data_IF_932440610126
#
_entry.id   IF_932440610126
#
_cell.length_a   1.000
_cell.length_b   1.000
_cell.length_c   1.000
_cell.angle_alpha   90.00
_cell.angle_beta   90.00
_cell.angle_gamma   90.00
#
_symmetry.space_group_name_H-M   'P 1'
#
loop_
_entity.id
_entity.type
_entity.pdbx_description
1 polymer ?
#
# COMPACT_ATOMS: atom_id res chain seq x y z
N UNK A 1 -28.13 30.41 0.03
CA UNK A 1 -28.04 29.46 0.50
C UNK A 1 -27.55 29.94 2.16
N UNK A 2 -27.47 30.86 2.56
CA UNK A 2 -26.71 31.43 3.92
C UNK A 2 -25.43 32.36 4.08
N UNK A 3 -24.83 31.63 3.03
CA UNK A 3 -22.68 31.60 3.04
C UNK A 3 -23.24 33.02 1.44
N UNK A 4 -22.62 33.95 1.59
CA UNK A 4 -21.88 35.39 0.22
C UNK A 4 -20.97 34.99 0.22
N UNK A 5 -19.75 35.10 0.99
CA UNK A 5 -18.21 35.22 1.01
C UNK A 5 -18.37 33.68 0.41
N UNK A 6 -16.83 33.01 -0.71
CA UNK A 6 -16.36 32.13 -0.92
C UNK A 6 -15.77 30.96 0.27
N UNK A 7 -16.06 29.74 0.12
CA UNK A 7 -15.46 28.47 0.79
C UNK A 7 -13.83 28.89 0.67
N UNK A 8 -13.45 29.28 -0.45
CA UNK A 8 -11.93 28.98 -0.26
C UNK A 8 -11.26 27.47 -0.80
N UNK A 9 -11.83 27.18 -2.20
CA UNK A 9 -11.62 25.68 -2.46
C UNK A 9 -10.22 25.80 -3.13
N UNK A 10 -9.14 25.57 -2.06
CA UNK A 10 -7.87 24.82 -2.49
C UNK A 10 -7.77 23.81 -3.82
N UNK A 11 -7.99 22.91 -3.70
CA UNK A 11 -8.11 21.67 -4.71
C UNK A 11 -9.19 20.78 -4.92
N UNK A 12 -9.15 20.70 -6.29
CA UNK A 12 -10.45 19.81 -6.84
C UNK A 12 -10.07 18.84 -7.48
N UNK A 13 -10.25 17.21 -7.49
CA UNK A 13 -10.23 15.93 -8.00
C UNK A 13 -10.70 15.99 -8.90
N UNK A 14 -10.59 15.68 -10.19
CA UNK A 14 -11.45 15.59 -11.31
C UNK A 14 -11.17 13.59 -11.84
N UNK A 15 -12.62 13.32 -11.10
CA UNK A 15 -12.53 11.99 -11.40
C UNK A 15 -12.53 11.20 -9.86
N UNK A 16 -12.20 9.77 -9.71
CA UNK A 16 -11.73 8.89 -8.60
C UNK A 16 -10.87 8.16 -8.73
N UNK A 17 -11.05 6.93 -9.49
CA UNK A 17 -10.49 5.44 -10.08
C UNK A 17 -11.31 5.51 -11.32
N UNK A 18 -11.35 6.41 -12.07
CA UNK A 18 -11.48 6.20 -13.64
C UNK A 18 -10.37 5.77 -14.56
N UNK A 19 -10.53 4.54 -15.00
CA UNK A 19 -9.62 3.78 -15.93
C UNK A 19 -10.46 3.86 -17.32
N UNK A 20 -11.69 4.37 -17.44
CA UNK A 20 -12.19 4.23 -18.88
C UNK A 20 -11.85 5.27 -19.74
N UNK A 21 -11.73 4.93 -21.11
CA UNK A 21 -11.60 5.74 -22.72
C UNK A 21 -11.85 6.94 -22.37
N UNK A 22 -13.44 7.25 -21.90
CA UNK A 22 -14.09 8.46 -21.45
C UNK A 22 -13.40 9.16 -21.29
N UNK A 23 -13.03 9.12 -19.86
CA UNK A 23 -12.47 9.88 -18.69
C UNK A 23 -10.98 10.26 -19.28
N UNK A 24 -10.17 9.58 -20.08
CA UNK A 24 -9.14 10.35 -20.54
C UNK A 24 -9.36 11.20 -21.69
N UNK A 25 -10.40 10.86 -22.52
CA UNK A 25 -10.65 12.24 -23.52
C UNK A 25 -11.40 13.03 -23.30
N UNK A 26 -11.97 12.98 -22.19
CA UNK A 26 -12.84 14.40 -21.18
C UNK A 26 -11.90 14.83 -20.16
N UNK A 27 -10.75 14.66 -19.75
CA UNK A 27 -10.12 15.09 -18.29
C UNK A 27 -9.73 16.04 -19.17
N UNK A 28 -9.03 16.38 -20.57
CA UNK A 28 -8.24 17.78 -20.56
C UNK A 28 -9.33 18.74 -21.29
N UNK A 29 -10.41 18.47 -21.55
CA UNK A 29 -11.65 19.39 -21.80
C UNK A 29 -12.02 19.83 -19.93
N UNK A 30 -12.05 19.25 -19.16
CA UNK A 30 -12.63 19.58 -17.31
C UNK A 30 -11.23 20.54 -17.23
N UNK A 31 -10.11 20.09 -17.48
CA UNK A 31 -8.51 20.39 -16.76
C UNK A 31 -8.30 22.04 -17.28
N UNK A 32 -8.60 22.33 -18.41
CA UNK A 32 -8.86 23.25 -19.45
C UNK A 32 -9.42 24.44 -18.74
N UNK A 33 -11.06 23.93 -18.65
CA UNK A 33 -12.53 24.78 -18.32
C UNK A 33 -12.03 25.67 -16.89
N UNK A 34 -11.15 24.53 -16.39
CA UNK A 34 -11.22 24.93 -14.52
C UNK A 34 -10.15 25.62 -14.79
N UNK A 35 -9.13 25.82 -14.83
CA UNK A 35 -7.88 26.51 -15.12
C UNK A 35 -7.87 27.74 -15.85
N UNK A 36 -8.82 27.94 -16.81
CA UNK A 36 -9.25 28.78 -17.63
C UNK A 36 -10.18 30.45 -16.61
N UNK A 37 -11.05 29.68 -15.98
CA UNK A 37 -12.05 29.94 -14.75
C UNK A 37 -10.90 30.49 -13.53
N UNK A 38 -10.45 29.60 -12.85
CA UNK A 38 -10.07 29.15 -11.65
C UNK A 38 -8.53 28.96 -11.49
N UNK A 39 -7.62 29.70 -12.24
CA UNK A 39 -6.35 29.51 -12.52
C UNK A 39 -5.65 28.77 -10.97
N UNK A 40 -5.87 29.68 -9.80
CA UNK A 40 -5.42 29.14 -8.50
C UNK A 40 -5.81 27.84 -8.20
N UNK A 41 -6.67 27.07 -8.14
CA UNK A 41 -7.09 25.81 -7.74
C UNK A 41 -6.28 24.90 -8.10
N UNK A 42 -5.54 24.24 -7.27
CA UNK A 42 -5.31 23.09 -7.69
C UNK A 42 -5.97 21.69 -7.99
N UNK A 43 -5.31 21.17 -9.69
CA UNK A 43 -6.27 20.12 -9.75
C UNK A 43 -5.41 19.07 -9.80
N UNK A 44 -6.08 18.01 -9.08
CA UNK A 44 -5.64 16.44 -8.98
C UNK A 44 -6.34 15.53 -9.90
N UNK A 45 -5.24 14.84 -10.59
CA UNK A 45 -6.14 13.32 -11.59
C UNK A 45 -5.85 12.59 -11.13
N UNK A 46 -6.36 11.44 -11.64
CA UNK A 46 -6.41 9.96 -11.11
C UNK A 46 -5.17 9.09 -12.08
N UNK A 47 -4.44 8.12 -10.74
CA UNK A 47 -3.66 7.23 -11.49
C UNK A 47 -4.66 5.50 -11.79
N UNK A 48 -5.46 5.21 -10.83
CA UNK A 48 -5.90 4.00 -11.55
C UNK A 48 -6.62 3.37 -9.50
N UNK A 49 -7.66 2.68 -9.35
CA UNK A 49 -7.93 1.87 -8.48
C UNK A 49 -6.76 1.17 -7.84
N UNK A 50 -5.77 1.14 -8.42
CA UNK A 50 -4.74 0.21 -8.41
C UNK A 50 -3.04 0.69 -7.74
N UNK A 51 -2.48 -0.13 -7.79
CA UNK A 51 -0.90 0.02 -7.01
C UNK A 51 -0.35 0.56 -8.33
N UNK A 52 -0.20 -0.34 -9.52
CA UNK A 52 0.07 -0.50 -10.80
C UNK A 52 -0.62 -1.11 -12.13
N UNK A 53 0.90 -1.24 -12.83
CA UNK A 53 -0.55 -1.79 -14.36
C UNK A 53 -0.86 -1.02 -15.19
N UNK A 54 -1.44 -1.25 -16.43
CA UNK A 54 -1.52 -0.69 -17.49
C UNK A 54 -2.15 0.64 -17.11
N UNK A 55 -3.43 0.92 -16.78
CA UNK A 55 -4.25 1.68 -16.36
C UNK A 55 -3.60 3.21 -15.35
N UNK A 56 -2.97 2.54 -14.56
CA UNK A 56 -2.38 3.23 -13.28
C UNK A 56 -0.78 3.72 -14.35
N UNK A 57 -0.18 3.40 -14.73
CA UNK A 57 0.58 3.91 -15.88
C UNK A 57 0.16 4.86 -16.66
N UNK A 58 -1.21 4.53 -17.52
CA UNK A 58 -2.12 5.40 -18.30
C UNK A 58 -2.63 6.93 -17.04
N UNK A 59 -3.25 6.16 -16.44
CA UNK A 59 -3.61 8.04 -15.23
C UNK A 59 -2.02 9.21 -15.44
N UNK A 60 -1.09 7.95 -15.02
CA UNK A 60 0.03 9.00 -14.43
C UNK A 60 0.60 9.55 -15.80
N UNK A 61 0.83 8.77 -16.95
CA UNK A 61 0.94 9.42 -17.95
C UNK A 61 -0.15 10.90 -18.76
N UNK A 62 -1.22 10.87 -18.16
CA UNK A 62 -2.15 11.72 -18.15
C UNK A 62 -2.05 13.06 -17.24
N UNK A 63 -1.76 12.41 -16.81
CA UNK A 63 -1.49 13.64 -15.27
C UNK A 63 -0.45 14.80 -15.48
N UNK A 64 0.78 14.11 -16.28
CA UNK A 64 2.05 14.44 -17.08
C UNK A 64 1.13 15.43 -18.73
N UNK A 65 0.77 15.08 -19.11
CA UNK A 65 0.86 15.22 -20.66
C UNK A 65 -0.28 16.61 -20.60
N UNK A 66 -1.02 16.69 -18.89
CA UNK A 66 -1.96 18.03 -19.34
C UNK A 66 -1.79 18.96 -18.01
N UNK A 67 -0.25 18.56 -16.89
CA UNK A 67 0.63 19.31 -16.20
C UNK A 67 -0.26 19.28 -14.87
N UNK A 68 -1.10 18.57 -14.26
CA UNK A 68 -2.06 18.15 -13.29
C UNK A 68 -0.94 18.83 -12.06
N UNK A 69 -1.93 19.57 -11.32
CA UNK A 69 -0.75 19.45 -10.14
C UNK A 69 -0.49 18.78 -9.04
N UNK A 70 -1.36 17.53 -8.86
CA UNK A 70 -1.27 16.74 -8.02
C UNK A 70 -1.73 15.50 -8.75
N UNK A 71 -1.57 14.22 -8.97
CA UNK A 71 -1.73 13.22 -8.97
C UNK A 71 -2.21 12.08 -7.50
N UNK A 72 -3.85 11.74 -8.09
CA UNK A 72 -3.99 10.45 -6.90
C UNK A 72 -3.70 8.92 -6.62
N UNK A 73 -3.02 8.56 -5.96
CA UNK A 73 -2.91 7.24 -6.05
C UNK A 73 -3.46 6.41 -4.94
N UNK A 74 -4.36 5.28 -5.39
CA UNK A 74 -5.43 4.55 -4.26
C UNK A 74 -4.39 2.91 -4.18
N UNK A 75 -4.43 2.46 -2.78
CA UNK A 75 -3.46 0.64 -2.64
C UNK A 75 -4.21 0.21 -1.62
N UNK A 76 -5.38 -0.59 -1.37
CA UNK A 76 -5.36 -1.27 -0.44
C UNK A 76 -4.64 -2.65 -0.84
N UNK A 77 -3.59 -3.12 0.09
CA UNK A 77 -2.48 -3.97 0.29
C UNK A 77 -2.37 -4.17 1.17
N UNK A 78 -1.58 -5.60 1.17
CA UNK A 78 -1.26 -6.44 2.67
C UNK A 78 -0.26 -5.81 3.23
N UNK A 79 0.41 -5.67 4.48
CA UNK A 79 1.48 -5.28 5.35
C UNK A 79 2.88 -5.29 4.57
N UNK A 80 2.46 -6.65 4.00
CA UNK A 80 3.97 -6.95 3.51
C UNK A 80 4.47 -6.35 2.53
N UNK A 81 3.43 -6.01 1.69
CA UNK A 81 3.48 -5.09 0.40
C UNK A 81 3.84 -3.52 0.92
N UNK A 82 3.21 -3.45 1.83
CA UNK A 82 3.90 -1.87 2.89
C UNK A 82 5.23 -1.90 2.63
N UNK A 83 5.39 -2.95 3.56
CA UNK A 83 7.30 -3.28 3.77
C UNK A 83 7.72 -3.39 2.79
N UNK A 84 7.50 -4.10 1.65
CA UNK A 84 8.12 -3.84 0.24
C UNK A 84 8.54 -2.26 -0.82
N UNK A 85 7.37 -1.75 -0.14
CA UNK A 85 7.48 -0.53 -1.00
C UNK A 85 7.88 0.62 0.16
N UNK A 86 8.51 0.91 1.33
CA UNK A 86 8.83 1.92 2.11
C UNK A 86 10.11 2.73 1.21
N UNK A 87 10.19 2.53 -0.33
CA UNK A 87 11.02 3.53 -0.67
C UNK A 87 9.97 3.83 -2.57
N UNK A 88 8.85 3.56 -1.96
CA UNK A 88 8.13 3.26 -3.22
C UNK A 88 8.28 4.97 -3.96
N UNK A 89 8.28 6.28 -3.13
CA UNK A 89 8.54 7.32 -3.57
C UNK A 89 9.94 8.15 -3.69
N UNK A 90 10.52 7.48 -3.14
CA UNK A 90 12.35 8.02 -3.39
C UNK A 90 12.75 8.55 -4.64
N UNK A 91 12.63 7.88 -5.64
CA UNK A 91 13.47 8.34 -6.94
C UNK A 91 12.14 8.69 -7.62
N UNK A 92 11.08 9.60 -7.50
CA UNK A 92 10.40 10.35 -8.25
C UNK A 92 11.10 11.69 -9.30
N UNK A 93 10.86 11.34 -10.34
CA UNK A 93 11.26 12.66 -10.93
C UNK A 93 10.66 13.93 -10.55
N UNK A 94 12.00 14.90 -10.51
CA UNK A 94 11.52 16.63 -10.13
C UNK A 94 10.40 16.89 -10.90
N UNK A 95 10.36 16.89 -12.09
CA UNK A 95 8.86 17.41 -12.86
C UNK A 95 7.80 15.82 -13.08
N UNK A 96 8.01 15.52 -12.29
CA UNK A 96 6.64 15.02 -12.03
C UNK A 96 5.78 15.09 -10.99
N UNK A 97 4.25 15.33 -11.34
CA UNK A 97 2.96 15.65 -10.62
C UNK A 97 2.96 15.36 -8.99
N UNK A 98 3.00 15.87 -8.37
CA UNK A 98 3.24 15.30 -6.63
C UNK A 98 1.99 14.48 -6.60
N UNK A 99 2.13 13.79 -5.67
CA UNK A 99 1.29 12.40 -5.45
C UNK A 99 0.14 13.05 -4.14
N UNK A 100 -0.95 12.86 -4.63
CA UNK A 100 -2.22 12.74 -3.78
C UNK A 100 -2.17 10.89 -3.05
N UNK A 101 -2.18 10.37 -2.03
CA UNK A 101 -2.07 9.18 -1.23
C UNK A 101 -3.41 9.39 -1.09
N UNK A 102 -4.77 9.29 -1.83
CA UNK A 102 -6.16 9.46 -1.38
C UNK A 102 -6.98 8.58 -0.81
N UNK A 103 -6.18 7.44 -0.83
CA UNK A 103 -7.04 5.78 -0.39
C UNK A 103 -6.13 4.96 0.07
N UNK A 104 -5.67 4.56 1.08
CA UNK A 104 -4.74 3.35 1.08
C UNK A 104 -5.14 2.44 2.95
N UNK A 105 -5.08 1.36 3.15
CA UNK A 105 -5.26 0.71 4.38
C UNK A 105 -4.41 -0.20 4.20
N UNK A 106 -4.24 -1.01 5.43
CA UNK A 106 -3.44 -2.91 4.66
C UNK A 106 -4.41 -3.76 5.34
N UNK A 107 -5.56 -3.48 5.02
CA UNK A 107 -6.33 -4.59 5.32
C UNK A 107 -6.62 -5.15 6.45
N UNK A 108 -6.71 -4.50 7.71
CA UNK A 108 -6.98 -4.57 8.95
C UNK A 108 -7.03 -3.50 9.95
N UNK A 109 -7.43 -3.98 11.08
CA UNK A 109 -7.51 -2.84 12.45
C UNK A 109 -6.34 -3.16 13.57
N UNK A 110 -5.67 -4.67 13.20
CA UNK A 110 -4.95 -5.13 14.55
C UNK A 110 -3.67 -4.24 14.73
N UNK A 111 -2.92 -4.27 15.58
CA UNK A 111 -1.68 -2.93 15.45
C UNK A 111 -0.72 -3.50 14.99
N UNK A 112 -0.47 -4.62 14.36
CA UNK A 112 0.23 -5.24 13.21
C UNK A 112 0.06 -4.06 11.89
N UNK A 113 -1.52 -3.80 11.50
CA UNK A 113 -1.74 -3.05 10.31
C UNK A 113 -1.34 -1.76 10.30
N UNK A 114 -1.87 -1.15 11.95
CA UNK A 114 -1.28 0.26 12.07
C UNK A 114 0.18 0.23 12.67
N UNK A 115 0.85 -0.47 12.73
CA UNK A 115 2.18 -0.29 13.05
C UNK A 115 3.39 -0.25 11.51
N UNK A 116 2.34 -1.32 10.98
CA UNK A 116 3.47 -1.18 9.42
C UNK A 116 2.87 -0.11 8.66
N UNK A 117 1.66 0.56 8.73
CA UNK A 117 0.91 1.87 8.40
C UNK A 117 2.14 2.62 8.99
N UNK A 118 2.50 2.82 10.24
CA UNK A 118 2.83 3.96 10.30
C UNK A 118 4.42 3.51 10.23
N UNK A 119 5.21 2.48 9.37
CA UNK A 119 6.55 2.60 9.46
C UNK A 119 6.56 3.27 7.67
N UNK A 120 5.34 2.62 7.01
CA UNK A 120 5.28 2.87 5.85
C UNK A 120 4.92 5.09 5.66
N UNK A 121 4.42 5.58 6.50
CA UNK A 121 4.05 6.93 6.77
C UNK A 121 5.45 7.31 7.00
N UNK A 122 6.12 6.97 7.45
CA UNK A 122 7.59 7.92 7.41
C UNK A 122 8.13 7.79 6.35
N UNK A 123 8.04 7.06 5.52
CA UNK A 123 8.31 7.62 4.09
C UNK A 123 7.67 8.57 3.14
N UNK A 124 6.39 8.39 3.22
CA UNK A 124 5.50 9.47 2.94
C UNK A 124 6.27 11.14 3.21
N UNK A 125 6.53 11.33 4.59
CA UNK A 125 7.39 12.51 5.26
C UNK A 125 8.80 12.44 4.71
N UNK A 126 9.34 11.52 4.92
CA UNK A 126 11.15 11.42 3.72
C UNK A 126 10.44 11.74 2.95
N UNK A 127 9.17 11.96 1.63
CA UNK A 127 9.47 12.33 0.48
C UNK A 127 8.10 13.47 0.55
N UNK A 128 7.96 14.10 1.10
CA UNK A 128 7.04 15.44 1.27
C UNK A 128 7.26 16.48 0.56
N UNK A 129 8.42 16.18 -0.35
CA UNK A 129 8.89 16.84 -1.36
C UNK A 129 7.99 16.24 -2.95
N UNK A 130 7.64 15.32 -2.83
CA UNK A 130 6.90 14.35 -3.91
C UNK A 130 5.90 13.81 -3.69
N UNK A 131 5.38 13.43 -2.32
CA UNK A 131 3.98 13.27 -1.71
C UNK A 131 3.57 14.44 -1.08
N UNK A 132 2.44 15.24 -1.49
CA UNK A 132 1.90 16.33 -0.67
C UNK A 132 0.52 15.92 0.17
N UNK A 133 0.10 15.17 -0.30
CA UNK A 133 -0.82 14.88 0.74
C UNK A 133 -1.55 13.23 1.04
N UNK A 134 -2.13 12.62 1.92
CA UNK A 134 -1.99 11.08 2.17
C UNK A 134 -3.21 11.06 2.88
N UNK A 135 -4.31 10.42 2.61
CA UNK A 135 -5.43 10.00 3.27
C UNK A 135 -5.69 8.50 3.61
N UNK A 136 -5.53 7.64 5.23
CA UNK A 136 -6.13 6.32 4.71
C UNK A 136 -7.72 6.38 5.06
N UNK A 137 -8.24 5.27 4.01
CA UNK A 137 -9.13 5.08 3.82
C UNK A 137 -9.80 3.43 4.02
N UNK A 138 -11.26 3.48 4.39
CA UNK A 138 -12.21 4.69 4.76
C UNK A 138 -12.34 4.83 6.42
N UNK A 139 -12.66 5.90 6.56
CA UNK A 139 -12.71 6.70 7.88
C UNK A 139 -13.69 6.41 8.76
N UNK A 140 -14.92 6.05 8.38
CA UNK A 140 -16.31 5.97 9.27
C UNK A 140 -16.96 4.75 9.08
N UNK A 141 -17.69 4.07 9.92
CA UNK A 141 -17.97 2.79 9.86
C UNK A 141 -19.38 2.38 10.80
N UNK A 142 -20.45 2.42 10.06
CA UNK A 142 -21.61 1.49 11.42
C UNK A 142 -21.49 0.24 11.53
N UNK A 143 -21.64 -0.17 12.54
CA UNK A 143 -21.13 -1.63 12.90
C UNK A 143 -22.07 -2.43 12.67
N UNK A 144 -23.19 -2.09 11.81
CA UNK A 144 -24.61 -2.46 11.91
C UNK A 144 -25.03 -2.60 9.98
N UNK A 145 -23.83 -1.11 9.39
CA UNK A 145 -23.87 -1.48 8.03
C UNK A 145 -22.74 -1.45 7.30
N UNK A 146 -21.87 -2.81 7.43
CA UNK A 146 -20.63 -2.75 7.07
C UNK A 146 -20.85 -2.86 5.67
N UNK A 147 -20.48 -2.40 4.36
CA UNK A 147 -20.16 -2.72 3.20
C UNK A 147 -18.39 -2.60 2.90
N UNK A 148 -17.30 -2.24 3.91
CA UNK A 148 -15.79 -2.28 3.69
C UNK A 148 -15.54 -2.43 4.85
N UNK A 149 -14.45 -3.39 4.56
CA UNK A 149 -13.26 -3.35 5.78
C UNK A 149 -11.68 -3.40 5.54
N UNK A 150 -11.01 -2.93 6.30
CA UNK A 150 -10.83 -1.73 7.20
C UNK A 150 -11.82 -0.43 7.31
N UNK A 151 -11.69 -0.26 8.42
CA UNK A 151 -12.48 1.55 8.91
C UNK A 151 -11.86 1.93 10.03
N UNK A 152 -11.34 3.54 9.96
CA UNK A 152 -10.35 4.26 11.03
C UNK A 152 -10.81 4.30 12.30
N UNK A 153 -12.38 4.69 12.20
CA UNK A 153 -13.59 4.90 13.53
C UNK A 153 -14.90 3.75 13.19
N UNK A 154 -15.09 3.40 14.11
CA UNK A 154 -15.82 1.98 14.21
C UNK A 154 -17.07 3.07 15.47
N UNK A 155 -18.66 2.64 14.72
CA UNK A 155 -19.70 3.29 15.46
C UNK A 155 -20.76 2.91 15.58
N UNK A 156 -21.80 2.98 16.52
CA UNK A 156 -23.25 2.23 16.22
C UNK A 156 -23.81 3.75 17.48
N UNK A 157 -25.36 3.65 17.34
CA UNK A 157 -26.18 4.70 17.58
C UNK A 157 -25.68 5.41 19.15
N UNK A 158 -24.87 4.78 19.86
CA UNK A 158 -24.44 4.88 20.71
C UNK A 158 -22.88 5.10 21.98
N UNK A 159 -22.28 4.55 20.49
CA UNK A 159 -20.96 5.24 20.80
C UNK A 159 -20.20 5.26 19.57
N UNK A 160 -18.56 5.02 19.77
CA UNK A 160 -17.10 5.58 18.85
C UNK A 160 -15.94 4.69 19.44
N UNK A 161 -15.61 3.77 18.63
CA UNK A 161 -13.93 3.77 18.97
C UNK A 161 -12.29 4.01 17.90
N UNK A 162 -11.86 4.70 17.93
CA UNK A 162 -10.56 4.68 17.18
C UNK A 162 -9.67 3.61 17.13
N UNK A 163 -9.51 2.57 15.72
CA UNK A 163 -8.78 1.73 15.89
C UNK A 163 -7.12 2.02 16.00
N UNK A 164 -6.19 1.27 16.55
CA UNK A 164 -4.76 1.26 16.63
C UNK A 164 -4.60 2.07 14.92
N UNK A 165 -5.29 2.20 14.11
CA UNK A 165 -4.51 2.83 12.81
C UNK A 165 -5.29 4.50 12.92
N UNK A 166 -6.31 4.54 13.42
CA UNK A 166 -6.89 5.79 14.24
C UNK A 166 -5.93 6.44 15.02
N UNK A 167 -4.89 5.99 15.85
CA UNK A 167 -4.26 6.74 17.08
C UNK A 167 -3.01 6.83 16.12
N UNK A 168 -2.52 6.17 14.79
CA UNK A 168 -1.25 6.42 14.33
C UNK A 168 -1.25 7.21 13.60
N UNK A 169 -2.78 7.52 12.93
CA UNK A 169 -2.83 9.16 11.90
C UNK A 169 -2.94 10.29 12.57
N UNK A 170 -3.62 9.92 14.04
CA UNK A 170 -3.99 11.37 14.56
C UNK A 170 -2.32 11.59 15.35
N UNK A 171 -1.79 10.57 15.38
CA UNK A 171 -0.34 10.71 16.33
C UNK A 171 0.13 11.65 15.01
N UNK A 172 0.56 11.20 13.87
CA UNK A 172 1.56 11.93 12.67
C UNK A 172 0.68 12.96 12.41
N UNK A 173 -0.70 13.46 12.46
CA UNK A 173 -0.95 13.89 11.88
C UNK A 173 -1.29 15.25 12.98
N UNK A 174 -1.01 15.24 14.02
CA UNK A 174 -0.84 16.21 15.40
C UNK A 174 0.82 16.41 15.42
N UNK A 175 1.53 15.84 15.28
CA UNK A 175 3.21 16.14 15.20
C UNK A 175 3.40 16.09 13.80
N UNK A 176 3.67 17.28 13.30
CA UNK A 176 4.08 17.80 11.67
C UNK A 176 4.75 18.82 11.93
N UNK A 177 5.98 19.10 11.28
CA UNK A 177 6.99 19.83 11.22
C UNK A 177 6.29 20.93 9.75
N UNK A 178 7.20 22.10 9.99
CA UNK A 178 7.09 23.27 8.59
C UNK A 178 8.24 22.88 7.82
N UNK A 179 8.52 22.09 8.09
CA UNK A 179 10.16 21.75 7.32
C UNK A 179 10.72 20.02 7.23
N UNK A 180 11.29 19.20 6.10
CA UNK A 180 11.58 18.17 6.74
C UNK A 180 12.81 18.44 7.25
N UNK A 181 13.81 17.46 8.11
CA UNK A 181 15.06 17.80 8.39
C UNK A 181 15.91 16.61 7.53
N UNK A 182 17.01 16.31 7.19
CA UNK A 182 18.11 15.49 7.11
C UNK A 182 18.22 14.45 8.08
N UNK A 183 17.72 13.14 8.07
CA UNK A 183 18.45 12.25 9.17
C UNK A 183 19.24 11.14 8.51
N UNK A 184 19.61 10.72 9.75
CA UNK A 184 20.95 9.58 9.03
C UNK A 184 20.61 8.65 10.28
N UNK A 185 20.90 7.08 9.98
CA UNK A 185 20.55 6.29 10.95
C UNK A 185 21.64 5.33 10.58
N UNK A 186 22.45 4.73 11.79
CA UNK A 186 23.25 3.45 11.78
C UNK A 186 22.91 2.49 12.39
N UNK A 187 23.26 1.16 11.68
CA UNK A 187 23.16 0.19 13.14
C UNK A 187 23.56 -0.50 12.37
N UNK A 188 24.42 -1.84 13.12
CA UNK A 188 25.32 -2.80 13.00
C UNK A 188 24.30 -4.30 12.49
N UNK A 189 22.84 -3.99 12.83
CA UNK A 189 21.85 -4.67 12.54
C UNK A 189 21.60 -4.85 10.76
N UNK A 190 22.13 -6.54 10.26
CA UNK A 190 21.53 -6.56 8.89
C UNK A 190 19.93 -6.62 8.23
N UNK A 191 19.42 -6.02 7.37
CA UNK A 191 18.50 -6.07 7.05
C UNK A 191 17.89 -7.16 6.87
N UNK A 192 16.87 -8.06 7.28
CA UNK A 192 15.96 -9.27 7.14
C UNK A 192 14.60 -8.91 5.93
N UNK A 193 15.37 -10.33 5.29
CA UNK A 193 14.15 -10.75 4.58
C UNK A 193 13.17 -11.52 5.47
N UNK A 194 12.08 -10.85 5.42
CA UNK A 194 10.80 -11.66 6.11
C UNK A 194 10.26 -12.71 5.09
N UNK A 195 10.44 -12.37 4.12
CA UNK A 195 9.73 -13.57 3.26
C UNK A 195 10.76 -14.17 1.62
N UNK A 196 11.29 -14.62 2.44
CA UNK A 196 12.61 -15.44 1.69
C UNK A 196 12.18 -16.21 0.54
N UNK A 197 10.91 -16.77 0.94
CA UNK A 197 9.95 -17.83 0.26
C UNK A 197 9.43 -17.08 -1.05
N UNK A 198 9.23 -15.68 -1.20
CA UNK A 198 9.16 -14.25 -2.85
C UNK A 198 10.73 -14.98 -3.74
N UNK A 199 11.55 -15.07 -3.08
CA UNK A 199 12.61 -15.83 -4.28
C UNK A 199 12.38 -17.24 -5.41
N UNK A 200 11.40 -17.86 -4.83
CA UNK A 200 11.34 -19.16 -5.45
C UNK A 200 9.90 -19.83 -5.46
N UNK A 201 9.07 -19.04 -6.19
CA UNK A 201 7.44 -19.01 -6.38
C UNK A 201 7.20 -20.72 -6.32
N UNK A 202 7.52 -21.40 -5.42
CA UNK A 202 6.97 -23.21 -5.80
C UNK A 202 5.61 -23.45 -4.94
N UNK A 203 4.72 -24.53 -5.47
CA UNK A 203 3.89 -24.72 -4.58
C UNK A 203 3.17 -25.09 -6.06
N UNK A 204 1.77 -25.30 -5.33
CA UNK A 204 0.10 -25.72 -6.71
C UNK A 204 0.17 -24.70 -7.00
N UNK A 205 -0.06 -25.72 -8.63
CA UNK A 205 -0.67 -24.89 -9.59
C UNK A 205 -2.21 -25.25 -9.94
N UNK A 206 -3.42 -24.38 -9.71
CA UNK A 206 -4.52 -24.65 -9.70
C UNK A 206 -5.40 -23.61 -10.58
N UNK A 207 -6.99 -24.44 -11.29
CA UNK A 207 -7.71 -23.32 -11.66
C UNK A 207 -8.87 -23.68 -10.68
N UNK A 208 -9.50 -22.17 -10.59
CA UNK A 208 -10.69 -22.04 -10.02
C UNK A 208 -12.18 -21.45 -10.80
N UNK A 209 -13.12 -22.14 -10.15
CA UNK A 209 -14.13 -21.59 -11.10
C UNK A 209 -14.48 -20.53 -10.16
N UNK A 210 -15.01 -19.61 -10.97
CA UNK A 210 -15.71 -18.30 -10.29
C UNK A 210 -17.09 -17.43 -11.25
N UNK A 211 -17.37 -18.16 -10.88
CA UNK A 211 -18.99 -17.89 -11.49
C UNK A 211 -18.48 -17.50 -13.26
N UNK A 212 -17.76 -18.99 -14.03
CA UNK A 212 -17.79 -19.02 -15.40
C UNK A 212 -17.45 -20.39 -15.32
N UNK A 213 -18.33 -20.78 -16.22
CA UNK A 213 -18.04 -22.41 -16.77
C UNK A 213 -17.12 -22.01 -18.11
N UNK A 214 -15.58 -23.09 -17.81
CA UNK A 214 -14.38 -22.62 -18.32
C UNK A 214 -14.30 -24.15 -18.96
N UNK A 215 -13.44 -24.16 -20.27
CA UNK A 215 -12.81 -25.42 -21.10
C UNK A 215 -11.25 -24.79 -21.07
N UNK A 216 -10.15 -25.87 -20.62
CA UNK A 216 -9.17 -25.59 -20.13
C UNK A 216 -8.06 -26.65 -20.97
N UNK A 217 -7.32 -26.71 -21.95
CA UNK A 217 -7.45 -27.65 -22.98
C UNK A 217 -5.63 -27.15 -23.42
N UNK A 218 -5.21 -28.23 -24.02
CA UNK A 218 -3.43 -27.76 -24.33
C UNK A 218 -2.77 -27.44 -23.35
N UNK A 219 -2.57 -27.94 -21.96
CA UNK A 219 -2.22 -27.64 -20.97
C UNK A 219 -0.54 -28.48 -21.01
N UNK A 220 -0.07 -27.42 -20.97
CA UNK A 220 1.84 -27.67 -20.98
C UNK A 220 2.24 -26.73 -20.13
N UNK A 221 3.03 -27.76 -18.65
CA UNK A 221 4.06 -26.64 -17.75
C UNK A 221 4.71 -27.82 -18.02
N UNK A 222 5.88 -26.31 -18.19
CA UNK A 222 7.09 -26.61 -18.20
C UNK A 222 8.15 -25.95 -17.00
N UNK A 223 8.98 -26.87 -16.32
CA UNK A 223 9.67 -26.39 -15.59
C UNK A 223 11.05 -26.20 -16.11
N UNK A 224 11.59 -24.71 -15.94
CA UNK A 224 12.46 -23.91 -16.51
C UNK A 224 14.09 -24.15 -16.81
N UNK A 225 14.23 -24.86 -15.10
CA UNK A 225 15.49 -25.45 -14.66
C UNK A 225 15.86 -26.97 -15.41
N UNK A 226 15.16 -27.62 -15.47
CA UNK A 226 14.89 -28.88 -15.98
C UNK A 226 14.72 -29.22 -17.72
N UNK A 227 13.85 -28.27 -18.18
CA UNK A 227 13.29 -28.88 -18.91
C UNK A 227 12.46 -29.63 -19.46
N UNK A 228 11.76 -30.36 -18.13
CA UNK A 228 11.09 -30.90 -17.94
C UNK A 228 9.37 -30.85 -18.20
N UNK A 229 8.65 -31.60 -19.56
CA UNK A 229 7.05 -30.89 -19.37
C UNK A 229 5.91 -31.98 -18.47
N UNK A 230 4.59 -31.43 -18.08
CA UNK A 230 3.97 -31.94 -17.33
C UNK A 230 2.92 -31.00 -17.94
N UNK A 231 1.87 -32.42 -18.51
CA UNK A 231 0.71 -32.44 -19.63
C UNK A 231 -0.03 -32.95 -19.00
N UNK A 232 -0.86 -32.14 -17.90
CA UNK A 232 -2.23 -32.40 -17.46
C UNK A 232 -3.39 -32.44 -18.32
N UNK A 233 -4.34 -33.61 -18.29
CA UNK A 233 -5.30 -33.47 -19.08
C UNK A 233 -6.59 -32.26 -19.25
N UNK A 234 -7.00 -32.25 -20.38
CA UNK A 234 -7.95 -30.97 -20.33
C UNK A 234 -8.79 -31.06 -18.91
N UNK A 235 -9.50 -29.84 -18.89
CA UNK A 235 -9.54 -29.55 -17.76
C UNK A 235 -11.11 -28.85 -17.63
N UNK A 236 -12.45 -29.01 -17.35
CA UNK A 236 -13.82 -28.29 -17.77
C UNK A 236 -13.49 -27.66 -16.19
N UNK A 237 -13.82 -26.73 -15.75
CA UNK A 237 -13.97 -26.14 -14.02
C UNK A 237 -15.21 -25.34 -14.29
N UNK A 238 -16.49 -25.71 -13.82
CA UNK A 238 -18.00 -25.46 -13.53
C UNK A 238 -17.97 -25.36 -12.01
N UNK A 239 -19.23 -25.02 -11.50
CA UNK A 239 -20.18 -25.30 -10.42
C UNK A 239 -19.98 -26.47 -9.99
N UNK A 240 -19.82 -27.26 -10.17
CA UNK A 240 -19.47 -29.24 -9.95
C UNK A 240 -18.26 -29.28 -9.61
N UNK A 241 -17.26 -28.86 -10.12
CA UNK A 241 -15.70 -29.20 -10.14
C UNK A 241 -14.99 -27.35 -10.32
N UNK A 242 -15.15 -27.16 -8.94
CA UNK A 242 -14.88 -26.04 -8.57
C UNK A 242 -12.98 -25.60 -8.83
N UNK A 243 -12.69 -26.85 -8.36
CA UNK A 243 -10.84 -26.57 -7.88
C UNK A 243 -10.47 -27.52 -8.40
N UNK A 244 -9.18 -27.26 -9.72
CA UNK A 244 -8.63 -28.48 -10.35
C UNK A 244 -7.27 -28.31 -9.68
N UNK A 245 -6.40 -29.21 -9.17
CA UNK A 245 -4.92 -28.87 -8.95
C UNK A 245 -4.50 -30.14 -9.93
N UNK A 246 -3.71 -29.15 -11.16
CA UNK A 246 -2.84 -29.48 -11.81
C UNK A 246 -1.32 -30.07 -11.41
N UNK A 247 -0.31 -29.40 -10.86
CA UNK A 247 0.74 -29.90 -10.18
C UNK A 247 1.28 -29.23 -8.97
N UNK A 248 2.08 -30.10 -8.31
CA UNK A 248 2.64 -28.89 -7.56
C UNK A 248 4.17 -28.93 -7.51
N UNK A 249 4.62 -27.91 -7.88
CA UNK A 249 5.94 -27.29 -8.63
C UNK A 249 6.91 -27.15 -7.42
N UNK A 250 8.31 -27.34 -7.74
CA UNK A 250 9.22 -27.45 -6.63
C UNK A 250 10.23 -26.46 -6.62
N UNK A 251 10.32 -26.49 -8.36
CA UNK A 251 11.08 -24.94 -8.99
C UNK A 251 10.20 -23.96 -8.72
N UNK A 252 10.86 -22.46 -8.75
CA UNK A 252 10.75 -21.02 -8.66
C UNK A 252 10.77 -20.77 -10.27
N UNK A 253 11.33 -21.44 -11.23
CA UNK A 253 11.10 -21.09 -12.47
C UNK A 253 10.16 -22.00 -13.73
N UNK A 254 9.10 -20.87 -14.10
CA UNK A 254 8.07 -22.74 -14.55
C UNK A 254 7.45 -21.74 -16.02
N UNK A 255 6.80 -22.26 -16.98
CA UNK A 255 5.61 -21.95 -17.52
C UNK A 255 5.00 -22.40 -17.82
N UNK A 256 3.73 -21.77 -17.67
CA UNK A 256 2.36 -22.41 -17.99
C UNK A 256 1.89 -22.10 -19.05
N UNK A 257 1.53 -22.90 -20.07
CA UNK A 257 0.66 -22.48 -21.71
C UNK A 257 -0.32 -23.33 -21.70
N UNK A 258 -1.98 -22.73 -21.85
CA UNK A 258 -2.71 -23.32 -22.07
C UNK A 258 -3.42 -22.29 -23.22
N UNK A 259 -4.58 -23.36 -23.46
CA UNK A 259 -5.78 -22.68 -24.02
C UNK A 259 -7.39 -22.64 -22.71
N UNK A 260 -7.93 -21.56 -22.90
CA UNK A 260 -9.00 -21.30 -22.30
C UNK A 260 -9.66 -20.97 -22.99
N UNK A 261 -11.37 -21.65 -22.79
CA UNK A 261 -12.94 -20.83 -23.71
C UNK A 261 -13.61 -20.60 -22.16
N UNK A 262 -14.23 -19.54 -22.53
CA UNK A 262 -15.59 -19.55 -21.33
C UNK A 262 -16.71 -19.90 -22.27
N UNK A 263 -17.30 -20.60 -21.59
CA UNK A 263 -18.53 -21.35 -21.89
C UNK A 263 -19.62 -20.69 -21.96
N UNK A 264 -19.72 -20.45 -20.48
CA UNK A 264 -20.88 -19.74 -19.62
C UNK A 264 -20.56 -19.05 -18.58
N UNK A 265 -21.19 -17.73 -17.84
CA UNK A 265 -20.68 -17.07 -17.48
C UNK A 265 -20.43 -15.18 -17.35
N UNK A 266 -19.86 -14.84 -16.44
CA UNK A 266 -19.40 -13.07 -16.95
C UNK A 266 -18.06 -13.36 -16.29
N UNK A 267 -17.36 -14.24 -15.79
CA UNK A 267 -15.71 -13.70 -14.67
C UNK A 267 -14.87 -14.73 -15.44
N UNK A 268 -14.42 -14.69 -16.52
CA UNK A 268 -13.58 -15.65 -17.26
C UNK A 268 -12.76 -16.70 -16.87
N UNK A 269 -11.49 -16.35 -16.33
CA UNK A 269 -10.20 -17.26 -16.17
C UNK A 269 -9.35 -16.78 -14.55
N UNK A 270 -9.56 -18.00 -14.24
CA UNK A 270 -8.88 -17.62 -13.21
C UNK A 270 -7.62 -18.74 -12.65
N UNK A 271 -6.47 -18.58 -12.84
CA UNK A 271 -5.36 -19.40 -12.94
C UNK A 271 -4.48 -18.93 -11.31
N UNK A 272 -4.56 -20.18 -10.60
CA UNK A 272 -3.85 -19.88 -9.39
C UNK A 272 -2.28 -20.72 -9.45
N UNK A 273 -1.29 -20.27 -8.72
CA UNK A 273 0.47 -20.36 -8.93
C UNK A 273 0.89 -20.29 -7.92
N UNK A 274 2.31 -20.14 -7.00
CA UNK A 274 2.63 -20.74 -5.87
C UNK A 274 1.58 -20.61 -5.12
N UNK A 275 0.99 -21.71 -4.69
CA UNK A 275 0.36 -21.93 -3.91
C UNK A 275 -0.36 -22.56 -2.84
N UNK A 276 0.22 -22.36 -1.69
CA UNK A 276 0.51 -23.18 -0.16
C UNK A 276 -0.94 -23.61 -0.08
N UNK A 277 -1.95 -22.85 -0.18
CA UNK A 277 -3.40 -22.74 1.00
C UNK A 277 -4.14 -21.79 0.49
N UNK A 278 -5.04 -21.33 0.81
CA UNK A 278 -6.41 -20.54 0.41
C UNK A 278 -5.72 -18.98 0.71
N UNK A 279 -5.66 -19.00 1.74
CA UNK A 279 -4.38 -17.52 2.30
C UNK A 279 -3.28 -17.41 1.47
N UNK A 280 -2.65 -17.95 1.19
CA UNK A 280 -1.44 -17.82 0.33
C UNK A 280 -0.88 -18.30 -0.81
N UNK A 281 -1.15 -18.05 -1.78
CA UNK A 281 -1.39 -17.81 -3.23
C UNK A 281 -1.00 -16.95 -4.42
N UNK A 282 -1.00 -16.88 -4.95
CA UNK A 282 -0.62 -16.33 -6.19
C UNK A 282 -1.78 -16.48 -7.43
N UNK A 283 -2.16 -15.54 -8.27
CA UNK A 283 -3.03 -15.77 -9.28
C UNK A 283 -3.10 -14.42 -10.15
N UNK A 284 -3.25 -15.33 -11.56
CA UNK A 284 -3.82 -14.25 -12.17
C UNK A 284 -5.25 -14.88 -13.07
N UNK A 285 -6.20 -13.37 -13.33
CA UNK A 285 -7.16 -13.75 -13.10
C UNK A 285 -7.57 -12.46 -14.57
N UNK A 286 -7.95 -13.04 -15.22
CA UNK A 286 -8.85 -12.57 -16.36
C UNK A 286 -10.21 -12.67 -16.65
N UNK A 287 -10.75 -11.29 -17.18
CA UNK A 287 -12.76 -11.16 -17.22
C UNK A 287 -12.74 -11.06 -14.89
N UNK A 288 -12.33 -10.12 -14.27
CA UNK A 288 -12.28 -9.71 -13.05
C UNK A 288 -13.85 -9.21 -12.74
N UNK A 289 -13.52 -8.36 -12.08
CA UNK A 289 -15.29 -7.06 -11.86
C UNK A 289 -15.68 -6.71 -13.10
N UNK A 290 -16.54 -7.25 -13.63
CA UNK A 290 -17.44 -7.02 -14.60
C UNK A 290 -17.39 -7.69 -16.09
N UNK A 291 -16.20 -8.16 -15.78
CA UNK A 291 -15.45 -8.37 -16.66
C UNK A 291 -14.95 -7.82 -17.76
N UNK A 292 -13.91 -6.67 -16.90
CA UNK A 292 -13.12 -5.63 -17.47
C UNK A 292 -11.83 -5.20 -16.78
N UNK A 293 -11.67 -6.59 -16.53
CA UNK A 293 -10.24 -6.61 -15.57
C UNK A 293 -9.30 -7.77 -15.47
N UNK A 294 -8.13 -7.66 -15.95
CA UNK A 294 -7.10 -8.18 -15.65
C UNK A 294 -6.30 -8.46 -14.98
N UNK A 295 -5.31 -9.00 -13.97
CA UNK A 295 -5.11 -8.78 -13.33
C UNK A 295 -3.71 -10.13 -12.55
N UNK A 296 -2.31 -9.59 -12.06
CA UNK A 296 -1.98 -10.75 -11.71
C UNK A 296 -1.95 -10.11 -9.94
N UNK A 297 -2.18 -10.82 -8.80
CA UNK A 297 -2.14 -10.67 -7.38
C UNK A 297 -1.49 -11.63 -6.79
N UNK A 298 -1.46 -11.35 -5.43
CA UNK A 298 -1.25 -12.21 -4.32
C UNK A 298 -2.22 -12.21 -2.94
N UNK A 299 -2.34 -13.18 -2.42
CA UNK A 299 -2.79 -13.52 -1.06
C UNK A 299 -1.57 -13.48 -0.16
N UNK A 300 -1.15 -12.93 0.94
CA UNK A 300 -0.35 -13.13 2.11
C UNK A 300 -1.85 -13.09 3.31
N UNK A 301 -1.56 -14.22 4.11
CA UNK A 301 -2.35 -14.54 5.25
C UNK A 301 -3.43 -13.99 4.87
N UNK A 302 -4.31 -14.39 3.40
CA UNK A 302 -5.90 -13.79 3.24
C UNK A 302 -5.99 -12.50 3.19
N UNK A 303 -4.67 -11.58 2.92
CA UNK A 303 -4.66 -10.59 2.44
C UNK A 303 -4.23 -10.08 1.28
N UNK A 304 -5.09 -9.63 0.04
CA UNK A 304 -5.17 -9.28 -1.05
C UNK A 304 -4.39 -8.00 -1.32
N UNK A 305 -3.38 -8.65 -2.14
CA UNK A 305 -2.53 -7.45 -3.00
C UNK A 305 -2.67 -7.37 -4.40
N UNK A 306 -3.20 -6.88 -5.59
CA UNK A 306 -3.21 -6.27 -6.75
C UNK A 306 -2.04 -5.75 -7.02
N UNK A 307 -1.05 -6.88 -7.90
CA UNK A 307 0.10 -5.87 -7.95
C UNK A 307 0.28 -5.83 -9.49
N UNK A 308 -0.71 -6.05 -10.29
CA UNK A 308 -0.67 -5.30 -11.31
C UNK A 308 -1.85 -5.25 -11.57
N UNK A 309 -2.25 -4.10 -12.72
CA UNK A 309 -3.72 -4.91 -13.64
C UNK A 309 -3.84 -4.15 -15.16
N UNK A 310 -4.93 -4.40 -15.41
CA UNK A 310 -4.86 -3.77 -16.69
C UNK A 310 -6.70 -3.93 -17.22
N UNK A 311 -7.19 -3.57 -17.92
CA UNK A 311 -8.25 -3.51 -18.66
C UNK A 311 -8.50 -4.55 -19.57
N UNK A 312 -9.28 -5.67 -19.88
CA UNK A 312 -9.75 -6.52 -20.35
C UNK A 312 -10.68 -7.18 -20.38
N UNK A 313 -11.20 -7.86 -21.41
CA UNK A 313 -12.28 -8.73 -21.52
C UNK A 313 -12.61 -9.80 -22.07
N UNK A 314 -12.99 -11.05 -21.41
CA UNK A 314 -13.61 -11.97 -21.94
C UNK A 314 -14.70 -12.20 -22.84
N UNK A 315 -13.98 -12.28 -24.18
CA UNK A 315 -15.16 -12.93 -25.21
C UNK A 315 -15.81 -14.19 -25.35
N UNK A 316 -17.03 -14.42 -24.61
CA UNK A 316 -17.55 -15.90 -24.33
C UNK A 316 -17.92 -16.40 -25.91
N UNK A 317 -17.50 -17.93 -25.93
CA UNK A 317 -17.25 -18.59 -26.83
C UNK A 317 -15.63 -18.62 -27.51
N UNK A 318 -14.74 -17.78 -27.07
CA UNK A 318 -13.30 -17.38 -28.12
C UNK A 318 -12.46 -18.33 -26.85
N UNK A 319 -11.49 -18.87 -27.72
CA UNK A 319 -10.64 -19.55 -27.36
C UNK A 319 -9.34 -18.66 -27.12
N UNK A 320 -8.53 -18.42 -26.14
CA UNK A 320 -8.40 -17.65 -25.54
C UNK A 320 -6.37 -18.41 -25.57
N UNK A 321 -5.39 -18.70 -25.98
CA UNK A 321 -3.86 -18.74 -26.02
C UNK A 321 -3.70 -17.91 -24.72
N UNK A 322 -2.87 -18.88 -23.34
CA UNK A 322 -2.68 -18.33 -22.51
C UNK A 322 -1.30 -18.45 -21.71
N UNK A 323 -0.41 -17.72 -21.43
CA UNK A 323 0.88 -18.00 -21.01
C UNK A 323 1.68 -17.39 -20.15
N UNK A 324 1.60 -18.40 -18.79
CA UNK A 324 2.18 -17.19 -17.67
C UNK A 324 3.77 -17.96 -17.42
N UNK A 325 4.81 -16.82 -17.19
CA UNK A 325 6.19 -17.12 -16.53
C UNK A 325 6.41 -16.86 -15.91
N UNK A 326 6.68 -17.36 -14.77
CA UNK A 326 7.51 -17.29 -13.43
C UNK A 326 9.33 -17.54 -13.39
N UNK A 327 10.11 -16.77 -13.32
CA UNK A 327 11.52 -16.95 -13.01
C UNK A 327 11.73 -16.27 -11.63
N UNK A 328 11.34 -17.25 -10.72
CA UNK A 328 12.20 -16.43 -9.25
C UNK A 328 11.22 -15.29 -9.01
N UNK A 329 11.62 -13.74 -8.96
CA UNK A 329 10.85 -12.72 -8.37
C UNK A 329 9.60 -12.30 -9.72
N UNK A 330 10.15 -12.60 -11.18
CA UNK A 330 9.84 -11.99 -12.25
C UNK A 330 8.36 -13.07 -12.27
N UNK A 331 7.27 -12.28 -12.86
CA UNK A 331 6.11 -13.13 -13.02
C UNK A 331 5.49 -12.34 -14.56
N UNK A 332 5.68 -12.64 -15.89
CA UNK A 332 5.00 -12.27 -17.05
C UNK A 332 3.79 -13.22 -17.43
N UNK A 333 3.00 -12.43 -17.97
CA UNK A 333 1.64 -12.83 -18.47
C UNK A 333 1.25 -12.14 -20.43
N UNK A 334 0.88 -13.22 -20.74
CA UNK A 334 0.81 -13.31 -21.89
C UNK A 334 -0.85 -14.09 -22.62
N UNK A 335 -1.27 -12.94 -23.61
CA UNK A 335 -2.83 -13.60 -24.28
C UNK A 335 -2.63 -13.16 -25.55
N UNK A 336 -2.64 -14.38 -25.90
CA UNK A 336 -2.47 -14.57 -27.69
C UNK A 336 -1.40 -13.75 -28.37
N UNK A 337 -0.07 -14.21 -27.56
CA UNK A 337 0.88 -13.97 -27.72
C UNK A 337 1.59 -12.08 -27.46
N UNK A 338 0.49 -11.74 -27.03
CA UNK A 338 0.57 -10.27 -26.58
C UNK A 338 1.10 -9.71 -25.03
N UNK A 339 2.42 -9.58 -24.72
CA UNK A 339 2.54 -9.51 -23.75
C UNK A 339 1.38 -8.44 -22.70
N UNK A 340 0.60 -8.44 -21.16
CA UNK A 340 0.29 -7.68 -20.36
C UNK A 340 0.99 -7.39 -18.81
N UNK A 341 1.41 -8.32 -18.36
CA UNK A 341 2.08 -8.07 -16.94
C UNK A 341 3.79 -8.47 -17.46
N UNK A 342 4.61 -7.71 -16.43
CA UNK A 342 6.02 -7.60 -16.27
C UNK A 342 5.93 -7.64 -15.27
N UNK A 343 5.41 -8.19 -13.59
CA UNK A 343 5.76 -8.25 -12.09
C UNK A 343 7.05 -8.49 -12.05
N UNK A 344 7.46 -7.44 -10.65
CA UNK A 344 8.47 -7.73 -9.76
C UNK A 344 8.27 -7.47 -8.85
N UNK A 345 8.54 -8.80 -7.99
CA UNK A 345 8.14 -8.99 -6.58
C UNK A 345 9.21 -8.38 -5.92
N UNK A 346 9.25 -7.23 -5.04
CA UNK A 346 9.97 -6.79 -3.99
C UNK A 346 10.31 -7.54 -3.32
N UNK A 347 11.57 -7.51 -2.42
CA UNK A 347 12.19 -8.16 -1.00
C UNK A 347 10.97 -7.46 -0.29
N UNK A 348 10.62 -8.41 0.80
CA UNK A 348 10.09 -7.67 2.17
C UNK A 348 11.17 -7.06 2.79
N UNK A 349 11.73 -6.16 3.34
CA UNK A 349 13.06 -6.25 4.06
C UNK A 349 12.46 -5.48 5.07
N UNK A 350 12.63 -6.28 6.32
CA UNK A 350 12.95 -4.98 7.33
C UNK A 350 13.85 -4.58 7.50
N UNK A 351 13.95 -3.21 7.80
CA UNK A 351 14.86 -2.41 8.07
C UNK A 351 14.79 -2.24 9.19
N UNK A 352 16.38 -1.97 10.48
CA UNK A 352 16.33 -2.04 11.58
C UNK A 352 15.59 -0.90 12.24
N UNK A 353 15.14 0.37 11.47
CA UNK A 353 14.32 1.25 12.19
C UNK A 353 13.45 2.18 11.16
N UNK A 354 12.36 2.67 11.18
CA UNK A 354 12.07 3.37 10.16
C UNK A 354 11.47 4.94 10.87
N UNK A 355 12.44 5.61 10.23
CA UNK A 355 12.39 7.13 10.51
C UNK A 355 12.02 7.99 9.73
N UNK A 356 11.48 9.56 10.44
CA UNK A 356 11.28 10.63 9.90
C UNK A 356 11.90 11.95 10.62
N UNK A 357 12.29 12.99 10.23
CA UNK A 357 12.46 13.80 11.36
C UNK A 357 11.87 15.51 10.47
N UNK A 358 11.45 16.10 11.52
CA UNK A 358 11.01 17.52 11.03
C UNK A 358 11.36 18.61 12.05
N UNK A 359 11.52 19.89 11.39
CA UNK A 359 11.18 21.50 12.49
C UNK A 359 10.26 22.10 12.56
N UNK A 360 9.99 22.72 13.46
CA UNK A 360 8.73 23.43 13.62
C UNK A 360 9.59 24.87 13.33
N UNK A 361 8.74 26.01 12.92
CA UNK A 361 9.37 27.00 12.64
C UNK A 361 9.74 27.76 13.93
N UNK A 362 9.31 27.48 14.77
CA UNK A 362 9.78 27.87 16.76
C UNK A 362 11.04 27.33 16.56
N UNK A 363 11.78 26.32 15.98
CA UNK A 363 12.64 25.60 16.44
C UNK A 363 12.64 24.13 17.14
N UNK A 364 11.30 24.09 17.20
CA UNK A 364 11.16 22.38 18.33
C UNK A 364 11.34 21.39 16.77
N UNK A 365 12.18 20.53 17.25
CA UNK A 365 12.20 19.00 16.57
C UNK A 365 11.33 17.73 16.63
N UNK A 366 10.78 17.34 15.75
CA UNK A 366 9.69 16.18 15.54
C UNK A 366 10.65 15.01 15.17
N UNK A 367 10.59 14.11 16.05
CA UNK A 367 11.24 12.89 15.47
C UNK A 367 10.39 11.65 15.31
N UNK A 368 9.96 10.58 14.83
CA UNK A 368 9.21 9.55 14.76
C UNK A 368 9.96 8.74 14.20
N UNK A 369 9.92 7.37 14.85
CA UNK A 369 10.41 6.27 15.08
C UNK A 369 9.28 5.23 15.07
N UNK A 370 9.65 4.33 14.25
CA UNK A 370 8.71 3.19 14.06
C UNK A 370 9.79 1.61 14.02
N UNK A 371 9.61 0.59 15.05
CA UNK A 371 10.11 -0.41 15.20
C UNK A 371 9.17 -1.52 14.91
N UNK A 372 9.48 -1.90 13.64
CA UNK A 372 8.35 -2.99 13.33
C UNK A 372 9.06 -4.56 13.83
N UNK A 373 10.45 -4.68 14.12
CA UNK A 373 11.52 -5.90 14.62
C UNK A 373 10.60 -6.67 15.94
N UNK A 374 11.34 -7.94 16.34
CA UNK A 374 11.11 -8.09 17.74
C UNK A 374 11.73 -8.15 18.59
N UNK A 375 13.08 -7.27 18.32
CA UNK A 375 14.17 -6.74 19.39
C UNK A 375 13.69 -4.91 19.74
N UNK A 376 14.19 -4.99 20.79
CA UNK A 376 14.58 -3.45 21.17
C UNK A 376 15.83 -2.90 20.68
N UNK A 377 15.49 -2.16 20.16
CA UNK A 377 16.76 -0.98 19.25
C UNK A 377 17.28 0.24 20.46
N UNK A 378 18.78 -0.31 20.88
CA UNK A 378 19.56 1.27 21.39
C UNK A 378 19.63 2.04 20.43
N UNK A 379 19.13 3.49 20.93
CA UNK A 379 19.69 4.47 20.12
C UNK A 379 20.13 5.68 21.32
N UNK A 380 21.41 6.17 20.49
CA UNK A 380 22.18 7.72 20.73
C UNK A 380 21.67 8.34 19.75
N UNK A 381 20.94 9.71 19.87
CA UNK A 381 20.17 10.20 19.25
C UNK A 381 20.68 11.90 19.60
N UNK A 382 21.66 12.40 18.28
CA UNK A 382 21.92 13.43 18.06
C UNK A 382 21.05 14.66 17.44
N UNK A 383 20.58 15.65 18.08
CA UNK A 383 19.97 16.31 17.34
C UNK A 383 21.08 17.97 17.41
N UNK A 384 21.73 18.09 15.90
CA UNK A 384 21.94 19.22 15.84
C UNK A 384 21.68 20.33 16.21
N UNK A 385 21.86 21.55 16.08
CA UNK A 385 21.26 22.62 16.78
C UNK A 385 20.97 22.59 18.22
N UNK A 386 20.49 21.55 18.93
CA UNK A 386 19.98 21.85 20.28
C UNK A 386 21.00 21.70 21.21
N UNK A 387 22.26 21.91 20.98
CA UNK A 387 23.54 21.71 21.95
C UNK A 387 23.36 22.63 23.11
N UNK A 388 24.33 22.60 23.96
CA UNK A 388 24.52 23.57 24.97
C UNK A 388 23.95 24.08 26.40
N UNK A 389 22.52 23.03 25.86
CA UNK A 389 21.26 23.09 27.20
C UNK A 389 20.80 22.03 27.39
N UNK A 390 19.92 21.43 28.71
CA UNK A 390 18.80 20.71 28.66
C UNK A 390 17.80 21.33 28.09
N UNK A 391 17.32 20.42 27.16
CA UNK A 391 16.00 20.80 26.51
C UNK A 391 14.79 19.92 26.59
N UNK A 392 13.66 20.31 27.22
CA UNK A 392 12.44 19.36 27.85
C UNK A 392 11.56 19.06 26.62
N UNK A 393 10.99 18.00 26.56
CA UNK A 393 10.36 17.53 25.38
C UNK A 393 8.96 16.59 25.98
N UNK A 394 8.63 15.87 25.21
CA UNK A 394 7.44 14.63 25.34
C UNK A 394 7.98 13.38 24.33
N UNK A 395 7.72 12.42 25.02
CA UNK A 395 7.37 11.17 24.33
C UNK A 395 6.08 10.61 23.82
N UNK A 396 5.46 10.43 23.27
CA UNK A 396 4.26 10.04 22.07
C UNK A 396 4.68 8.30 21.91
N UNK A 397 4.33 7.59 22.68
CA UNK A 397 4.37 6.15 22.77
C UNK A 397 3.14 5.01 22.42
N UNK A 398 3.15 4.29 21.29
CA UNK A 398 2.81 2.72 21.17
C UNK A 398 3.21 1.69 21.44
N UNK A 399 3.05 1.12 22.66
CA UNK A 399 4.52 -0.06 22.32
C UNK A 399 4.18 -1.37 23.37
N UNK A 400 3.95 -2.31 23.49
CA UNK A 400 3.40 -3.88 24.46
C UNK A 400 2.20 -4.00 23.94
N UNK A 401 2.02 -3.36 23.10
CA UNK A 401 0.84 -4.20 22.77
C UNK A 401 1.38 -5.71 21.62
N UNK A 402 0.34 -7.26 21.73
CA UNK A 402 0.38 -8.13 21.18
C UNK A 402 -0.47 -7.47 19.18
N UNK A 403 0.30 -7.87 18.64
CA UNK A 403 0.36 -8.19 16.89
C UNK A 403 -1.25 -8.05 16.53
N UNK A 404 -2.06 -9.08 17.57
CA UNK A 404 -2.98 -9.36 16.85
C UNK A 404 -4.36 -8.47 17.87
N UNK A 405 -4.17 -7.30 19.15
CA UNK A 405 -4.67 -6.95 19.57
C UNK A 405 -5.42 -5.61 18.55
N UNK A 406 -6.13 -5.83 18.76
CA UNK A 406 -7.43 -4.43 18.25
C UNK A 406 -8.24 -4.02 19.42
N UNK A 407 -8.90 -2.80 19.16
CA UNK A 407 -9.48 -1.82 19.72
C UNK A 407 -10.73 -2.41 19.44
N UNK A 408 -12.18 -2.37 20.60
CA UNK A 408 -13.72 -3.09 19.84
C UNK A 408 -14.63 -2.02 21.28
N UNK A 409 -15.85 -2.38 20.90
CA UNK A 409 -17.07 -1.66 21.58
C UNK A 409 -16.66 -1.84 23.10
N UNK A 410 -15.92 -3.07 23.51
CA UNK A 410 -15.88 -3.43 25.03
C UNK A 410 -14.68 -3.12 25.52
N UNK A 411 -13.61 -3.03 24.83
CA UNK A 411 -12.22 -2.68 24.94
C UNK A 411 -11.83 -1.57 24.00
N UNK A 412 -12.34 -0.13 24.28
CA UNK A 412 -12.05 0.95 22.86
C UNK A 412 -10.77 1.94 23.12
N UNK A 413 -9.68 1.51 24.02
CA UNK A 413 -8.40 2.02 24.45
C UNK A 413 -7.47 1.24 24.61
N UNK A 414 -8.24 0.10 24.30
CA UNK A 414 -6.58 -1.55 24.47
C UNK A 414 -5.28 -0.90 23.98
N UNK A 415 -5.60 -0.61 22.63
CA UNK A 415 -4.73 -0.08 21.92
C UNK A 415 -4.10 1.54 21.90
N UNK A 416 -3.95 1.98 22.20
CA UNK A 416 -3.49 4.04 22.82
C UNK A 416 -2.22 4.49 23.03
N UNK A 417 -1.94 5.52 22.68
CA UNK A 417 -0.61 6.36 23.21
C UNK A 417 -0.78 6.52 24.33
N UNK A 418 0.41 6.41 24.96
CA UNK A 418 1.00 7.03 26.14
C UNK A 418 1.70 8.17 25.72
N UNK A 419 2.02 9.06 27.38
CA UNK A 419 2.48 10.10 26.83
C UNK A 419 3.18 9.89 28.10
N UNK A 420 4.64 10.40 27.60
CA UNK A 420 5.83 10.70 28.95
C UNK A 420 6.55 11.61 28.73
N UNK A 421 7.60 12.29 30.22
CA UNK A 421 8.11 13.67 29.40
C UNK A 421 9.66 12.76 28.97
N UNK A 422 10.36 13.42 28.06
CA UNK A 422 11.87 13.31 27.67
C UNK A 422 12.57 14.27 27.76
N UNK A 423 13.93 14.39 28.06
CA UNK A 423 14.94 15.60 27.67
C UNK A 423 15.98 15.18 26.71
N UNK A 424 17.04 16.24 26.03
CA UNK A 424 17.71 16.17 25.29
C UNK A 424 18.82 16.82 26.52
N UNK A 425 19.73 16.15 26.53
CA UNK A 425 21.00 16.55 27.29
C UNK A 425 22.05 17.50 26.23
N UNK A 426 22.26 18.71 26.27
CA UNK A 426 23.08 19.30 25.07
C UNK A 426 22.83 18.78 23.54
N UNK A 427 21.58 18.43 23.33
CA UNK A 427 21.46 17.68 22.05
C UNK A 427 21.31 16.54 21.84
N UNK A 428 22.08 15.50 22.71
CA UNK A 428 22.22 14.44 22.78
C UNK A 428 20.65 13.48 23.19
N UNK A 429 19.73 12.15 23.33
CA UNK A 429 18.93 11.36 23.42
C UNK A 429 19.39 9.99 24.01
N UNK A 430 19.44 9.59 24.67
CA UNK A 430 19.62 8.39 24.81
C UNK A 430 18.26 7.76 24.95
N UNK A 431 17.34 6.39 23.88
CA UNK A 431 16.20 6.00 23.92
C UNK A 431 16.56 4.06 23.90
N UNK A 432 15.68 3.33 24.90
CA UNK A 432 15.54 2.21 24.01
C UNK A 432 14.35 2.49 23.08
N UNK A 433 14.20 2.02 22.08
CA UNK A 433 12.88 1.72 21.02
C UNK A 433 12.45 0.48 21.24
N UNK A 434 11.24 0.28 21.89
CA UNK A 434 10.55 -0.95 21.93
C UNK A 434 10.40 -1.94 21.03
N UNK A 435 10.36 -3.60 20.81
CA UNK A 435 9.79 -3.52 19.66
C UNK A 435 8.25 -3.68 19.47
N UNK A 436 7.96 -3.95 18.40
CA UNK A 436 7.07 -3.38 17.69
C UNK A 436 5.89 -2.31 18.26
N UNK A 437 6.80 -0.73 17.96
CA UNK A 437 6.65 0.31 18.46
C UNK A 437 6.58 1.64 17.67
N UNK A 438 5.42 2.48 18.07
CA UNK A 438 5.86 3.69 17.42
C UNK A 438 6.22 4.78 17.93
N UNK A 439 7.20 5.85 18.17
CA UNK A 439 7.53 6.38 19.37
C UNK A 439 7.54 7.92 18.30
N UNK A 440 6.96 8.80 18.64
CA UNK A 440 7.39 10.45 18.62
C UNK A 440 7.60 11.48 19.37
N UNK A 441 9.06 11.85 19.01
CA UNK A 441 9.25 12.85 20.02
C UNK A 441 9.36 13.71 19.58
N UNK A 442 9.24 14.91 20.47
CA UNK A 442 9.22 16.52 20.48
C UNK A 442 10.01 16.95 21.55
N UNK A 443 10.85 17.21 20.89
CA UNK A 443 12.11 17.89 21.68
C UNK A 443 11.92 19.54 21.61
N UNK A 444 11.32 20.48 22.57
CA UNK A 444 11.22 21.97 22.11
C UNK A 444 11.96 22.47 22.70
N UNK A 445 12.58 23.68 21.66
CA UNK A 445 13.82 24.76 22.00
C UNK A 445 13.50 25.43 22.77
N UNK A 446 14.20 25.56 24.06
CA UNK A 446 13.88 26.81 25.14
C UNK A 446 14.53 27.96 24.33
N UNK A 447 13.66 29.04 24.42
CA UNK A 447 14.04 30.12 24.16
C UNK A 447 14.69 30.49 25.73
N UNK A 448 16.01 31.26 26.00
CA UNK A 448 16.26 31.93 27.32
C UNK A 448 14.81 32.65 28.20
N UNK A 449 14.58 32.12 29.20
CA UNK A 449 14.14 32.89 30.62
C UNK A 449 15.00 33.59 30.55
N UNK A 450 15.59 34.85 29.87
CA UNK A 450 16.29 36.09 30.61
C UNK A 450 15.16 36.71 31.37
N UNK A 451 15.40 36.49 32.95
CA UNK A 451 14.62 37.17 34.28
C UNK A 451 15.16 38.39 33.35
N UNK A 452 13.90 39.73 33.18
CA UNK A 452 14.16 41.28 33.36
C UNK A 452 14.88 41.44 34.88
N UNK A 453 15.72 41.96 34.92
CA UNK A 453 16.87 42.62 35.64
C UNK A 453 15.74 43.46 36.70
#
# INVERSE_FOLDING_TARGET
MGHREPFHLEYIAIGNEEVGEAFFERYPLFHKAIKEKYPDIKIINTASPFAAGGEYERGWKSARENHSDLIDEHYYMSPEWFIANQHRYDNMGKDDPKVFLGEYATWGNTWYNALIEASYMTGLERNAGNVAMACYAPMLCNVDYVNWKPDMIWFNNHQAFGTPNYYVQSMFMKYQGDSLLENRIEFEDEIRDLMPEKSCLSGEIALEWRDADVEYTDIVITDNETGEEIRPADVCVNAENRNVTLTDMKSGKYTIRMKAKEVSGTKGFFIEFNKKDQKNRMFWELGAWQNLDMAVAEDINGRGSCLAQYTFSVEQGRTYELELQVDGRSIKTFVDGKQYHDVYLKPVLEEPLYTSASAKNDGSIILKIVNISDSVKELDIHLHGMGGKTNMGRMIRMSGYQLDDENTFEEPEKVTPNVTGIISEAGDVMLGVPAHSVSIIVINKEESYTVPA
#
